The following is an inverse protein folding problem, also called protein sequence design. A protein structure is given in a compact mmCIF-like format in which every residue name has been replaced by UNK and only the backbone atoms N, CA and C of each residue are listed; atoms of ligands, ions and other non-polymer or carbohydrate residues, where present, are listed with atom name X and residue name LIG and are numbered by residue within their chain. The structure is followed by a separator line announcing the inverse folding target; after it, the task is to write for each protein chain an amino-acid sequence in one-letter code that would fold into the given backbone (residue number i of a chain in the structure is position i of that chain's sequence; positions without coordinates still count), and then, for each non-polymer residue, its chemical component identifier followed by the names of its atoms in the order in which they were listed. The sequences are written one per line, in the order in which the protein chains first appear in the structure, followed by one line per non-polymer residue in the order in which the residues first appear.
data_IF_525635984768
#
_entry.id   IF_525635984768
#
_cell.length_a   1.000
_cell.length_b   1.000
_cell.length_c   1.000
_cell.angle_alpha   90.00
_cell.angle_beta   90.00
_cell.angle_gamma   90.00
#
_symmetry.space_group_name_H-M   'P 1'
#
loop_
_entity.id
_entity.type
_entity.pdbx_description
1 polymer ?
#
# COMPACT_ATOMS: atom_id res chain seq x y z
N UNK A 1 19.00 10.60 -16.39
CA UNK A 1 18.69 11.09 -14.70
C UNK A 1 19.73 11.87 -14.50
N UNK A 2 19.92 13.07 -13.61
CA UNK A 2 20.45 13.58 -13.28
C UNK A 2 21.58 13.20 -12.27
N UNK A 3 22.55 14.20 -11.71
CA UNK A 3 23.91 13.56 -10.44
C UNK A 3 23.81 13.99 -9.33
N UNK A 4 23.55 13.42 -8.57
CA UNK A 4 23.18 14.23 -7.43
C UNK A 4 23.00 13.20 -6.19
N UNK A 5 22.52 13.21 -4.98
CA UNK A 5 22.17 12.37 -4.11
C UNK A 5 20.73 12.21 -3.09
N UNK A 6 19.45 11.60 -3.32
CA UNK A 6 18.32 11.61 -2.77
C UNK A 6 18.43 10.19 -1.70
N UNK A 7 17.94 10.58 -0.10
CA UNK A 7 17.84 9.70 0.42
C UNK A 7 16.36 9.79 1.16
N UNK A 8 15.49 8.66 1.27
CA UNK A 8 14.16 8.30 1.70
C UNK A 8 14.21 7.46 2.58
N UNK A 9 13.16 7.71 3.69
CA UNK A 9 13.11 6.72 4.82
C UNK A 9 11.40 6.27 4.70
N UNK A 10 11.15 4.88 4.86
CA UNK A 10 9.67 4.44 5.08
C UNK A 10 10.04 3.49 6.36
N UNK A 11 8.68 3.22 6.73
CA UNK A 11 8.66 2.05 7.74
C UNK A 11 7.63 1.17 8.02
N UNK A 12 8.24 0.06 8.56
CA UNK A 12 7.13 -0.76 8.99
C UNK A 12 6.92 -1.02 10.14
N UNK A 13 5.39 -1.41 10.79
CA UNK A 13 5.12 -0.93 11.73
C UNK A 13 5.58 -1.69 12.78
N UNK A 14 5.44 -3.05 12.67
CA UNK A 14 6.52 -3.99 13.46
C UNK A 14 6.68 -5.11 13.00
N UNK A 15 7.06 -6.40 13.62
CA UNK A 15 7.75 -7.51 12.56
C UNK A 15 6.52 -8.83 13.23
N UNK A 16 5.64 -8.39 14.19
CA UNK A 16 4.32 -9.19 14.73
C UNK A 16 4.73 -10.12 15.73
N UNK A 17 6.60 -9.93 16.37
CA UNK A 17 7.13 -10.68 17.58
C UNK A 17 7.52 -9.52 18.57
N UNK A 18 7.98 -8.73 18.28
CA UNK A 18 8.31 -6.82 19.11
C UNK A 18 7.14 -6.19 18.35
N UNK A 19 5.69 -6.49 18.97
CA UNK A 19 4.96 -5.24 18.43
C UNK A 19 5.01 -4.21 19.22
N UNK A 20 4.85 -2.64 18.18
CA UNK A 20 4.90 -1.82 18.37
C UNK A 20 6.42 -0.91 18.18
N UNK A 21 7.20 -1.75 17.56
CA UNK A 21 8.69 -1.41 17.67
C UNK A 21 9.02 -1.25 15.59
N UNK A 22 8.82 0.07 15.70
CA UNK A 22 8.57 0.48 14.18
C UNK A 22 10.54 -0.03 13.59
N UNK A 23 9.94 -0.55 12.29
CA UNK A 23 11.09 -1.23 11.64
C UNK A 23 11.53 0.00 9.97
N UNK A 24 12.73 0.83 10.46
CA UNK A 24 12.80 1.68 9.09
C UNK A 24 13.91 0.86 8.10
N UNK A 25 13.30 1.74 6.94
CA UNK A 25 13.70 1.16 5.49
C UNK A 25 14.33 2.44 5.13
N UNK A 26 16.10 2.74 5.09
CA UNK A 26 16.39 3.62 4.31
C UNK A 26 16.92 3.51 3.09
N UNK A 27 17.06 4.09 2.02
CA UNK A 27 17.82 4.02 0.92
C UNK A 27 18.29 5.30 0.27
N UNK A 28 19.77 5.80 0.37
CA UNK A 28 20.18 6.88 -0.41
C UNK A 28 20.72 6.27 -1.87
N UNK A 29 19.91 7.14 -3.13
CA UNK A 29 20.02 6.89 -4.55
C UNK A 29 21.24 7.84 -4.79
N UNK A 30 22.60 7.43 -5.01
CA UNK A 30 23.67 8.00 -5.92
C UNK A 30 23.52 8.28 -6.96
N UNK A 31 23.70 9.13 -7.83
CA UNK A 31 23.74 9.13 -9.39
C UNK A 31 24.93 9.88 -9.82
N UNK A 32 25.78 9.49 -10.17
CA UNK A 32 26.97 10.21 -11.00
C UNK A 32 27.55 9.69 -12.33
N UNK A 33 27.58 10.11 -13.57
CA UNK A 33 27.80 10.07 -14.89
C UNK A 33 26.95 8.73 -15.16
N UNK A 34 27.25 7.69 -15.63
CA UNK A 34 26.60 6.29 -16.11
C UNK A 34 26.67 5.56 -14.91
N UNK A 35 26.60 5.53 -13.66
CA UNK A 35 26.34 4.35 -12.56
C UNK A 35 25.53 5.33 -11.66
N UNK A 36 24.69 4.56 -11.01
CA UNK A 36 24.31 4.49 -9.79
C UNK A 36 24.38 3.69 -8.51
N UNK A 37 24.39 4.06 -7.67
CA UNK A 37 24.60 2.84 -6.19
C UNK A 37 22.99 3.08 -5.30
N UNK A 38 22.49 2.48 -4.97
CA UNK A 38 21.76 2.59 -4.17
C UNK A 38 21.93 1.77 -2.48
N UNK A 39 22.21 2.63 -2.16
CA UNK A 39 22.69 2.12 -0.94
C UNK A 39 21.73 2.40 0.51
N UNK A 40 21.35 0.66 1.26
CA UNK A 40 20.57 0.81 2.02
C UNK A 40 21.03 0.97 3.54
N UNK A 41 22.60 0.99 3.62
CA UNK A 41 22.81 1.37 5.15
C UNK A 41 21.95 2.58 6.06
N UNK A 42 22.26 1.88 7.17
CA UNK A 42 21.12 2.79 7.98
C UNK A 42 19.44 2.71 7.80
N UNK A 43 19.22 1.51 7.33
CA UNK A 43 18.08 0.22 7.24
C UNK A 43 18.31 0.03 8.78
N UNK A 44 16.98 -0.47 9.50
CA UNK A 44 16.96 -1.76 10.83
C UNK A 44 17.41 -2.81 10.40
N UNK A 45 18.80 -3.42 12.06
CA UNK A 45 18.90 -4.86 11.66
C UNK A 45 17.80 -5.84 11.83
N UNK A 46 18.47 -6.62 10.97
CA UNK A 46 17.26 -7.75 11.21
C UNK A 46 16.68 -8.23 12.39
N UNK A 47 15.14 -8.83 12.04
CA UNK A 47 14.26 -8.82 12.60
C UNK A 47 13.97 -10.27 13.23
N UNK A 48 13.24 -10.63 14.39
CA UNK A 48 12.76 -12.01 15.10
C UNK A 48 11.47 -12.11 14.02
N UNK A 49 11.11 -11.57 13.54
CA UNK A 49 9.39 -12.16 12.69
C UNK A 49 10.34 -12.10 11.43
N UNK A 50 9.31 -13.19 10.73
CA UNK A 50 9.67 -13.88 9.21
C UNK A 50 9.52 -13.15 8.14
N UNK A 51 10.03 -11.63 8.24
CA UNK A 51 9.95 -10.23 7.38
C UNK A 51 11.23 -9.98 6.70
N UNK A 52 12.19 -10.82 7.24
CA UNK A 52 13.43 -10.51 6.80
C UNK A 52 13.87 -10.84 5.31
N UNK A 53 14.51 -9.56 4.24
CA UNK A 53 15.20 -9.94 3.06
C UNK A 53 16.34 -10.21 2.87
N UNK A 54 16.20 -11.27 1.59
CA UNK A 54 17.66 -11.33 1.41
C UNK A 54 18.39 -10.43 0.44
N UNK A 55 19.66 -10.39 -0.09
CA UNK A 55 20.30 -9.48 -1.07
C UNK A 55 19.39 -9.37 -1.81
N UNK A 56 19.23 -10.51 -2.53
CA UNK A 56 18.56 -10.73 -4.21
C UNK A 56 17.39 -9.89 -3.94
N UNK A 57 16.48 -10.02 -3.26
CA UNK A 57 14.75 -9.48 -2.81
C UNK A 57 15.46 -7.75 -3.35
N UNK A 58 16.40 -7.36 -2.46
CA UNK A 58 16.88 -6.03 -2.22
C UNK A 58 17.15 -5.54 -3.44
N UNK A 59 17.55 -6.02 -3.96
CA UNK A 59 18.51 -5.59 -5.16
C UNK A 59 17.50 -6.05 -6.63
N UNK A 60 16.35 -6.60 -6.30
CA UNK A 60 15.33 -6.87 -7.56
C UNK A 60 14.10 -5.61 -6.54
N UNK A 61 13.72 -5.09 -5.90
CA UNK A 61 13.28 -4.09 -5.49
C UNK A 61 13.62 -2.35 -6.69
N UNK A 62 15.31 -2.77 -5.77
CA UNK A 62 16.01 -1.01 -6.60
C UNK A 62 15.87 -1.08 -7.74
N UNK A 63 15.85 -2.82 -8.60
CA UNK A 63 15.88 -2.79 -10.19
C UNK A 63 14.72 -2.43 -11.00
N UNK A 64 13.81 -2.96 -9.91
CA UNK A 64 12.09 -2.51 -10.90
C UNK A 64 12.05 -1.01 -10.35
N UNK A 65 12.01 -0.47 -9.71
CA UNK A 65 11.79 1.17 -9.58
C UNK A 65 12.57 1.56 -10.30
N UNK A 66 14.15 1.80 -10.80
CA UNK A 66 15.10 2.41 -11.41
C UNK A 66 14.39 2.02 -12.88
N UNK A 67 14.02 0.60 -12.86
CA UNK A 67 13.35 0.18 -14.92
C UNK A 67 12.14 0.76 -15.02
N UNK A 68 11.23 1.54 -13.98
CA UNK A 68 9.91 1.69 -13.95
C UNK A 68 10.32 3.44 -14.55
N UNK A 69 11.11 4.52 -14.51
CA UNK A 69 11.82 5.70 -14.27
C UNK A 69 12.11 5.75 -15.67
N UNK A 70 12.72 4.76 -16.30
CA UNK A 70 13.49 4.49 -17.35
C UNK A 70 12.64 4.36 -18.52
N UNK A 71 13.31 4.80 -19.97
CA UNK A 71 12.79 4.03 -21.32
C UNK A 71 11.91 2.62 -21.51
N UNK A 72 10.88 2.79 -22.39
CA UNK A 72 10.64 1.19 -22.36
C UNK A 72 11.64 0.36 -23.12
N UNK A 73 12.00 0.64 -23.70
CA UNK A 73 13.25 -0.13 -24.76
C UNK A 73 14.19 -0.73 -23.95
N UNK A 74 14.75 -0.10 -23.39
CA UNK A 74 15.52 -0.49 -22.19
C UNK A 74 15.13 -2.09 -21.76
N UNK A 75 15.70 -2.94 -22.25
CA UNK A 75 15.62 -4.57 -21.55
C UNK A 75 15.96 -5.09 -20.78
N UNK A 76 15.00 -5.52 -19.47
CA UNK A 76 15.38 -6.11 -18.39
C UNK A 76 16.81 -7.51 -18.44
N UNK A 77 17.65 -6.96 -18.70
CA UNK A 77 18.66 -8.11 -18.57
C UNK A 77 19.72 -7.80 -18.08
N UNK A 78 21.13 -8.60 -17.95
CA UNK A 78 22.48 -8.17 -17.27
C UNK A 78 23.23 -6.99 -17.70
N UNK A 79 22.84 -6.28 -18.74
CA UNK A 79 22.95 -4.94 -19.46
C UNK A 79 22.35 -4.42 -18.61
N UNK A 80 21.29 -4.16 -18.04
CA UNK A 80 20.70 -3.15 -17.49
C UNK A 80 21.18 -3.56 -15.51
N UNK A 81 21.58 -3.97 -15.15
CA UNK A 81 21.42 -4.45 -13.94
C UNK A 81 23.11 -4.06 -13.58
N UNK A 82 24.21 -4.02 -14.33
CA UNK A 82 25.55 -3.70 -14.14
C UNK A 82 26.40 -2.49 -14.00
N UNK A 83 25.26 -1.36 -14.43
CA UNK A 83 25.78 -0.11 -13.97
C UNK A 83 25.07 0.01 -12.83
N UNK A 84 24.07 -0.32 -11.72
CA UNK A 84 23.29 -0.26 -11.16
C UNK A 84 23.71 -1.12 -9.85
N UNK A 85 24.96 -0.76 -8.87
CA UNK A 85 25.37 -0.88 -7.35
C UNK A 85 24.35 -1.24 -6.34
N UNK A 86 24.10 -2.09 -6.07
CA UNK A 86 23.32 -2.17 -4.45
C UNK A 86 24.10 -2.20 -2.94
N UNK A 87 24.26 -1.83 -2.24
CA UNK A 87 24.90 -2.20 -1.27
C UNK A 87 24.11 -2.30 -0.12
N UNK A 88 23.95 -3.65 0.62
CA UNK A 88 22.64 -3.79 1.79
C UNK A 88 24.21 -4.49 2.91
N UNK A 89 24.20 -3.83 4.45
CA UNK A 89 25.26 -4.45 4.84
C UNK A 89 24.54 -5.86 5.40
N UNK A 90 25.06 -6.85 5.63
CA UNK A 90 24.87 -8.00 5.82
C UNK A 90 24.37 -8.18 7.44
N UNK A 91 23.25 -8.61 7.95
CA UNK A 91 22.69 -8.61 9.85
C UNK A 91 21.73 -7.65 9.55
N UNK A 92 21.15 -6.91 8.51
CA UNK A 92 19.89 -6.19 8.03
C UNK A 92 18.63 -6.57 8.22
N UNK A 93 17.94 -6.22 7.88
CA UNK A 93 16.05 -6.57 6.97
C UNK A 93 16.60 -6.69 5.40
N UNK A 94 17.34 -5.75 5.30
CA UNK A 94 17.76 -5.63 3.72
C UNK A 94 18.75 -6.61 3.06
N UNK A 95 19.58 -7.25 4.08
CA UNK A 95 20.44 -8.04 3.43
C UNK A 95 20.70 -9.36 4.83
N UNK A 96 19.51 -10.03 5.27
CA UNK A 96 19.30 -11.15 6.25
C UNK A 96 20.46 -12.45 6.20
N UNK A 97 21.24 -12.67 7.50
CA UNK A 97 22.19 -13.88 7.62
C UNK A 97 21.26 -14.70 8.05
N UNK A 98 21.89 -15.92 8.13
CA UNK A 98 21.07 -17.60 8.42
C UNK A 98 21.38 -16.76 10.47
N UNK A 99 20.75 -17.40 11.08
CA UNK A 99 19.24 -18.23 11.00
C UNK A 99 17.88 -17.09 10.69
N UNK A 100 18.34 -16.01 10.35
CA UNK A 100 16.95 -15.17 10.14
C UNK A 100 15.48 -15.75 9.14
N UNK A 101 14.35 -15.62 9.90
CA UNK A 101 13.34 -15.95 9.10
C UNK A 101 12.89 -15.06 7.78
N UNK A 102 12.45 -15.41 6.76
CA UNK A 102 12.19 -15.00 5.10
C UNK A 102 10.82 -15.28 4.76
N UNK A 103 9.82 -15.39 5.47
CA UNK A 103 8.82 -16.48 4.87
C UNK A 103 7.47 -15.22 4.65
N UNK A 104 7.75 -14.42 5.46
CA UNK A 104 6.76 -13.53 4.98
C UNK A 104 7.37 -11.85 3.97
N UNK A 105 9.01 -12.27 3.57
CA UNK A 105 9.88 -11.33 3.36
C UNK A 105 8.88 -10.40 2.20
N UNK A 106 7.70 -10.79 1.76
CA UNK A 106 6.85 -9.80 0.51
C UNK A 106 6.45 -8.57 1.08
N UNK A 107 6.37 -8.44 2.22
CA UNK A 107 6.02 -7.47 3.14
C UNK A 107 6.62 -6.58 3.22
N UNK A 108 8.23 -6.67 3.29
CA UNK A 108 9.45 -5.73 3.22
C UNK A 108 9.80 -5.38 2.04
N UNK A 109 9.95 -6.52 1.38
CA UNK A 109 9.97 -5.90 -0.48
C UNK A 109 9.38 -5.10 -1.07
N UNK A 110 7.93 -5.01 -0.61
CA UNK A 110 7.15 -3.87 -1.32
C UNK A 110 7.29 -2.74 -0.01
N UNK A 111 7.56 -2.96 0.85
CA UNK A 111 8.11 -1.25 1.50
C UNK A 111 9.40 -1.15 0.54
N UNK A 112 10.08 -1.79 0.65
CA UNK A 112 11.60 -1.23 -0.06
C UNK A 112 11.42 -0.68 -1.23
N UNK A 113 10.21 -0.94 -1.82
CA UNK A 113 9.83 -0.31 -3.40
C UNK A 113 9.17 0.96 -3.14
N UNK A 114 8.39 1.16 -2.19
CA UNK A 114 8.13 2.28 -1.79
C UNK A 114 9.06 3.45 -1.54
N UNK A 115 9.62 2.62 -0.53
CA UNK A 115 11.19 3.30 -0.26
C UNK A 115 12.09 4.09 -1.56
N UNK A 116 12.41 3.28 -2.20
CA UNK A 116 13.36 3.12 -3.61
C UNK A 116 12.21 4.23 -4.36
N UNK A 117 10.94 4.35 -4.39
CA UNK A 117 10.15 5.57 -5.37
C UNK A 117 10.04 6.84 -4.64
N UNK A 118 10.17 6.61 -3.06
CA UNK A 118 10.51 7.75 -2.40
C UNK A 118 11.37 8.74 -2.80
N UNK A 119 12.87 7.94 -3.24
CA UNK A 119 14.01 8.41 -3.41
C UNK A 119 14.00 8.99 -4.72
N UNK A 120 13.36 8.22 -5.22
CA UNK A 120 13.42 8.66 -7.24
C UNK A 120 12.57 9.61 -7.20
N UNK A 121 11.32 10.03 -6.21
CA UNK A 121 10.36 11.12 -6.52
C UNK A 121 11.12 12.28 -6.21
N UNK A 122 11.95 12.80 -5.77
CA UNK A 122 12.98 13.77 -4.94
C UNK A 122 13.83 14.24 -6.06
N UNK A 123 14.29 13.24 -7.17
CA UNK A 123 15.11 13.15 -8.48
C UNK A 123 14.47 13.33 -9.43
N UNK A 124 13.41 13.39 -9.14
CA UNK A 124 12.19 13.21 -10.68
C UNK A 124 10.70 13.45 -9.93
N UNK A 125 10.28 14.76 -9.82
CA UNK A 125 8.62 14.77 -9.53
C UNK A 125 7.48 14.50 -10.25
N UNK A 126 8.30 15.16 -11.35
CA UNK A 126 7.15 14.64 -12.36
C UNK A 126 7.15 13.41 -13.26
N UNK A 127 7.47 12.81 -12.91
CA UNK A 127 7.73 10.73 -13.36
C UNK A 127 7.50 9.75 -12.33
N UNK A 128 7.43 9.94 -10.95
CA UNK A 128 7.55 9.12 -9.96
C UNK A 128 6.09 9.50 -9.19
N UNK A 129 5.14 8.52 -9.15
CA UNK A 129 3.77 8.17 -8.41
C UNK A 129 4.22 8.05 -6.81
N UNK A 130 3.12 8.16 -6.46
CA UNK A 130 2.81 8.30 -4.78
C UNK A 130 2.96 6.90 -3.84
N UNK A 131 3.06 6.70 -2.92
CA UNK A 131 3.14 5.27 -2.48
C UNK A 131 1.80 4.86 -2.73
N UNK A 132 2.39 3.62 -3.42
CA UNK A 132 0.92 2.47 -3.59
C UNK A 132 0.44 2.03 -2.15
N UNK A 133 -0.85 1.01 -2.28
CA UNK A 133 -1.09 0.30 -0.67
C UNK A 133 -0.08 -0.05 0.07
N UNK A 134 1.42 -0.37 -0.32
CA UNK A 134 2.33 -1.14 0.99
C UNK A 134 2.91 -2.53 0.45
N UNK A 135 2.06 -2.99 -0.59
CA UNK A 135 1.96 -4.40 -0.78
C UNK A 135 0.81 -5.80 -0.63
N UNK A 136 1.55 -6.51 -0.91
CA UNK A 136 0.16 -7.69 -0.05
C UNK A 136 0.07 -7.91 1.10
N UNK A 137 -0.64 -7.97 1.63
CA UNK A 137 -1.55 -8.73 2.79
C UNK A 137 -1.76 -9.68 2.84
N UNK A 138 -0.98 -10.86 2.91
CA UNK A 138 -1.53 -12.40 3.37
C UNK A 138 -2.03 -12.92 4.50
N UNK A 139 -3.25 -13.48 3.93
CA UNK A 139 -4.52 -13.78 4.82
C UNK A 139 -4.48 -15.62 4.80
N UNK A 140 -3.77 -16.20 5.63
CA UNK A 140 -3.88 -17.71 5.54
C UNK A 140 -4.77 -17.80 6.92
N UNK A 141 -5.61 -18.89 6.43
CA UNK A 141 -6.69 -20.03 7.14
C UNK A 141 -6.44 -21.56 6.99
N UNK A 142 -6.13 -22.23 8.14
CA UNK A 142 -5.78 -23.73 8.31
C UNK A 142 -6.07 -24.52 9.46
N UNK A 143 -7.02 -25.28 8.68
CA UNK A 143 -7.24 -26.37 9.95
C UNK A 143 -7.85 -27.80 9.04
N UNK A 144 -8.99 -28.51 9.71
CA UNK A 144 -8.95 -30.11 9.37
C UNK A 144 -10.49 -30.09 9.14
N UNK A 145 -11.06 -30.61 8.04
CA UNK A 145 -12.12 -31.00 7.82
C UNK A 145 -12.66 -31.86 9.21
N UNK A 146 -13.87 -32.06 8.98
CA UNK A 146 -15.26 -33.16 10.07
C UNK A 146 -14.20 -34.72 9.76
N UNK A 147 -13.37 -35.35 8.69
CA UNK A 147 -12.81 -36.19 8.69
C UNK A 147 -11.19 -36.47 9.04
N UNK A 148 -10.74 -35.30 9.17
CA UNK A 148 -9.29 -34.76 9.95
C UNK A 148 -8.36 -35.27 8.08
N UNK A 149 -8.67 -34.19 7.57
CA UNK A 149 -8.12 -33.96 6.14
C UNK A 149 -7.95 -32.73 6.41
N UNK A 150 -6.78 -32.68 6.42
CA UNK A 150 -6.04 -31.04 6.45
C UNK A 150 -6.46 -29.98 5.00
N UNK A 151 -6.81 -28.95 5.44
CA UNK A 151 -6.77 -28.21 4.76
C UNK A 151 -6.07 -26.59 5.01
N UNK A 152 -5.46 -26.17 3.91
CA UNK A 152 -4.96 -24.70 4.00
C UNK A 152 -4.84 -23.90 2.83
N UNK A 153 -6.00 -22.38 3.34
CA UNK A 153 -6.30 -21.68 2.51
C UNK A 153 -4.89 -20.43 2.61
N UNK A 154 -4.59 -19.97 1.67
CA UNK A 154 -3.61 -18.89 1.86
C UNK A 154 -3.68 -18.00 0.17
N UNK A 155 -3.97 -16.17 0.39
CA UNK A 155 -4.72 -15.43 0.19
C UNK A 155 -3.57 -14.81 -0.01
N UNK A 156 -3.26 -13.33 -1.28
CA UNK A 156 -2.91 -12.47 -1.14
C UNK A 156 -3.28 -11.32 -1.73
N UNK A 157 -3.80 -10.60 -1.40
CA UNK A 157 -4.02 -9.45 -1.82
C UNK A 157 -3.16 -8.17 -1.66
N UNK A 158 -3.79 -7.50 -2.78
CA UNK A 158 -3.22 -6.53 -3.45
C UNK A 158 -4.12 -5.64 -4.27
N UNK A 159 -4.28 -4.02 -4.17
CA UNK A 159 -5.48 -3.25 -4.52
C UNK A 159 -5.80 -2.22 -4.69
N UNK A 160 -4.59 -1.42 -5.07
CA UNK A 160 -4.57 0.16 -5.62
C UNK A 160 -3.10 0.38 -5.71
N UNK A 161 -2.52 1.79 -6.89
CA UNK A 161 -1.81 2.44 -6.96
C UNK A 161 -1.85 4.00 -6.27
N UNK A 162 -0.57 4.53 -6.00
CA UNK A 162 -0.68 5.95 -5.93
C UNK A 162 -0.83 6.81 -6.97
N UNK A 163 -1.33 7.87 -6.51
CA UNK A 163 -1.89 9.16 -7.72
C UNK A 163 -0.61 9.43 -8.21
N UNK A 164 -0.35 9.60 -9.62
CA UNK A 164 0.43 10.08 -10.29
C UNK A 164 0.63 10.74 -10.92
N UNK A 165 1.84 11.52 -11.31
CA UNK A 165 1.78 13.01 -12.06
C UNK A 165 0.82 13.20 -13.29
N UNK A 166 0.13 12.62 -13.55
CA UNK A 166 -0.26 12.47 -15.00
C UNK A 166 -1.90 11.72 -14.91
N UNK A 167 -2.45 11.33 -13.86
CA UNK A 167 -3.38 10.43 -13.84
C UNK A 167 -3.96 9.95 -12.09
N UNK A 168 -4.74 9.63 -12.08
CA UNK A 168 -5.46 8.91 -10.39
C UNK A 168 -4.58 7.53 -10.55
N UNK A 169 -4.32 7.03 -9.27
CA UNK A 169 -4.57 5.83 -9.32
C UNK A 169 -4.83 4.61 -9.95
N UNK A 170 -4.52 3.13 -9.34
CA UNK A 170 -5.38 2.57 -10.45
C UNK A 170 -6.60 2.36 -8.97
N UNK A 171 -7.64 1.58 -9.45
CA UNK A 171 -8.65 1.06 -8.45
C UNK A 171 -8.69 -0.19 -8.42
N UNK A 172 -8.09 -1.09 -7.43
CA UNK A 172 -9.04 -2.42 -7.45
C UNK A 172 -7.35 -3.91 -8.20
N UNK A 173 -6.43 -2.47 -8.28
CA UNK A 173 -5.08 -3.24 -8.93
C UNK A 173 -4.27 -4.00 -8.10
N UNK A 174 -3.54 -4.57 -8.87
CA UNK A 174 -2.10 -5.78 -8.14
C UNK A 174 -0.94 -4.31 -8.02
N UNK A 175 -0.48 -4.29 -6.99
CA UNK A 175 0.57 -3.18 -6.84
C UNK A 175 2.09 -3.82 -7.80
N UNK A 176 1.97 -2.43 -8.50
CA UNK A 176 3.19 -2.71 -10.10
C UNK A 176 4.76 -3.54 -9.47
N UNK A 177 5.26 -4.03 -8.49
CA UNK A 177 5.76 -5.07 -8.20
C UNK A 177 5.45 -5.92 -7.99
N UNK A 178 4.05 -6.68 -8.24
CA UNK A 178 3.89 -8.14 -8.30
C UNK A 178 2.81 -7.97 -9.32
N UNK A 179 2.11 -9.17 -9.85
CA UNK A 179 1.69 -9.72 -10.83
C UNK A 179 0.77 -10.62 -10.10
N UNK A 180 -0.12 -10.13 -9.61
CA UNK A 180 -1.28 -11.08 -8.82
C UNK A 180 -2.47 -10.73 -9.09
N UNK A 181 -3.28 -11.55 -8.58
CA UNK A 181 -4.67 -11.38 -9.05
C UNK A 181 -5.86 -12.29 -8.16
N UNK A 182 -6.86 -11.63 -7.45
CA UNK A 182 -7.44 -12.45 -6.32
C UNK A 182 -8.07 -13.57 -6.71
N UNK A 183 -8.10 -14.64 -6.37
CA UNK A 183 -8.98 -16.06 -6.53
C UNK A 183 -10.79 -15.63 -6.67
N UNK A 184 -11.05 -16.09 -8.04
CA UNK A 184 -12.48 -15.98 -7.66
C UNK A 184 -13.22 -16.93 -6.32
N UNK A 185 -14.51 -15.67 -5.85
CA UNK A 185 -14.74 -16.34 -5.10
C UNK A 185 -16.08 -18.02 -5.03
N UNK A 186 -16.12 -18.46 -5.70
CA UNK A 186 -16.74 -19.52 -6.62
C UNK A 186 -15.68 -20.49 -6.51
N UNK A 187 -14.62 -19.95 -6.95
CA UNK A 187 -13.46 -21.35 -6.55
C UNK A 187 -12.65 -21.46 -4.82
N UNK A 188 -12.76 -20.21 -4.56
CA UNK A 188 -12.56 -20.12 -2.84
C UNK A 188 -13.41 -20.37 -2.13
N UNK A 189 -14.41 -20.86 -2.27
CA UNK A 189 -16.11 -21.64 -1.80
C UNK A 189 -16.32 -23.28 -2.12
N UNK A 190 -15.85 -23.70 -3.55
CA UNK A 190 -15.55 -24.84 -4.15
C UNK A 190 -14.16 -25.51 -3.26
N UNK A 191 -13.46 -25.09 -3.23
CA UNK A 191 -12.22 -25.80 -2.77
C UNK A 191 -11.88 -25.42 -1.18
N UNK A 192 -12.21 -24.69 -0.45
CA UNK A 192 -12.46 -23.99 0.62
C UNK A 192 -13.40 -24.13 1.74
N UNK A 193 -13.53 -24.26 3.07
CA UNK A 193 -14.57 -24.50 4.20
C UNK A 193 -14.70 -22.67 4.47
N UNK A 194 -14.49 -21.67 3.12
CA UNK A 194 -14.65 -20.78 3.62
C UNK A 194 -16.18 -19.89 2.81
N UNK A 195 -16.52 -18.74 2.57
CA UNK A 195 -17.97 -17.90 2.34
C UNK A 195 -16.93 -16.65 2.14
N UNK A 196 -16.99 -16.04 1.14
CA UNK A 196 -16.41 -15.04 0.74
C UNK A 196 -17.74 -14.09 1.17
N UNK A 197 -17.75 -13.07 1.77
CA UNK A 197 -18.83 -12.29 2.31
C UNK A 197 -18.67 -11.09 1.32
N UNK A 198 -17.77 -10.78 1.05
CA UNK A 198 -17.57 -9.47 -0.15
C UNK A 198 -15.73 -8.95 -0.63
N UNK A 199 -15.98 -8.55 -1.78
CA UNK A 199 -15.03 -8.26 -2.69
C UNK A 199 -15.72 -6.69 -3.35
N UNK A 200 -15.27 -5.69 -2.39
CA UNK A 200 -15.48 -4.33 -2.38
C UNK A 200 -14.30 -3.15 -2.76
N UNK A 201 -14.45 -2.56 -3.18
CA UNK A 201 -13.79 -0.75 -3.42
C UNK A 201 -14.18 -0.20 -2.24
N UNK A 202 -13.39 0.26 -1.25
CA UNK A 202 -13.34 1.39 -0.08
C UNK A 202 -13.31 2.50 -0.49
N UNK A 203 -14.79 3.13 -0.46
CA UNK A 203 -15.00 4.59 -0.31
C UNK A 203 -14.08 5.58 -0.11
N UNK A 204 -13.09 6.30 -0.09
CA UNK A 204 -12.57 7.86 0.74
C UNK A 204 -11.05 6.93 1.07
N UNK A 205 -10.88 5.84 0.70
CA UNK A 205 -9.61 5.10 1.22
C UNK A 205 -8.43 5.42 0.54
N UNK A 206 -8.56 5.70 -0.48
CA UNK A 206 -7.15 6.34 -1.59
C UNK A 206 -7.20 7.99 -0.81
N UNK A 207 -5.69 8.07 -1.14
CA UNK A 207 -5.08 9.78 -0.64
C UNK A 207 -5.46 10.93 -1.45
N UNK A 208 -5.83 11.88 -0.79
CA UNK A 208 -6.54 12.90 -1.90
C UNK A 208 -5.74 13.49 -2.51
N UNK A 209 -5.79 14.29 -3.41
CA UNK A 209 -4.81 14.64 -4.56
C UNK A 209 -5.20 15.38 -5.54
N UNK A 210 -4.51 16.34 -6.51
CA UNK A 210 -4.97 16.46 -7.97
C UNK A 210 -5.40 15.22 -9.17
N UNK A 211 -4.35 14.39 -8.66
CA UNK A 211 -4.56 13.02 -8.89
C UNK A 211 -4.55 12.06 -7.65
N UNK A 212 -6.46 11.25 -7.63
CA UNK A 212 -6.60 10.44 -6.51
C UNK A 212 -5.48 9.58 -6.16
N UNK A 213 -5.12 8.57 -5.09
CA UNK A 213 -4.79 7.66 -5.16
C UNK A 213 -6.06 6.40 -5.60
N UNK A 214 -5.63 5.63 -6.31
CA UNK A 214 -6.80 4.21 -5.74
C UNK A 214 -7.41 4.05 -5.00
N UNK A 215 -8.67 3.34 -5.29
CA UNK A 215 -9.30 2.81 -4.26
C UNK A 215 -8.80 1.27 -4.21
N UNK A 216 -8.44 0.84 -2.83
CA UNK A 216 -8.44 -0.05 -2.09
C UNK A 216 -9.89 -0.91 -2.15
N UNK A 217 -9.08 -2.29 -1.74
CA UNK A 217 -10.05 -3.58 -1.68
C UNK A 217 -10.47 -3.91 -0.08
N UNK A 218 -11.53 -4.10 0.58
CA UNK A 218 -12.22 -4.69 1.20
C UNK A 218 -12.74 -6.32 1.28
N UNK A 219 -12.28 -7.46 1.77
CA UNK A 219 -12.51 -8.76 1.43
C UNK A 219 -12.81 -9.42 3.02
N UNK A 220 -14.04 -9.95 2.87
CA UNK A 220 -14.63 -11.06 3.93
C UNK A 220 -14.80 -12.22 3.84
N UNK A 221 -14.52 -12.99 4.73
CA UNK A 221 -14.42 -14.73 5.14
C UNK A 221 -14.73 -14.77 6.22
N UNK A 222 -15.90 -15.99 6.35
CA UNK A 222 -16.96 -16.56 6.96
C UNK A 222 -16.27 -18.05 7.44
N UNK A 223 -15.84 -18.45 8.13
CA UNK A 223 -15.54 -19.82 8.17
C UNK A 223 -16.37 -20.83 8.20
N UNK A 224 -16.33 -22.08 7.51
CA UNK A 224 -17.24 -22.97 7.54
C UNK A 224 -17.06 -24.65 8.53
N UNK A 225 -15.87 -24.25 8.93
CA UNK A 225 -15.22 -25.54 9.68
C UNK A 225 -15.56 -24.78 11.34
N UNK A 226 -15.54 -26.32 12.01
CA UNK A 226 -15.60 -25.95 13.71
C UNK A 226 -14.58 -25.22 14.03
N UNK A 227 -13.45 -25.34 13.88
CA UNK A 227 -12.26 -24.57 14.30
C UNK A 227 -10.81 -24.70 12.92
N UNK A 228 -10.25 -23.60 13.00
CA UNK A 228 -9.30 -22.94 11.99
C UNK A 228 -8.67 -21.94 13.14
N UNK A 229 -7.23 -22.10 12.40
CA UNK A 229 -5.88 -21.07 12.69
C UNK A 229 -6.01 -19.85 11.92
N UNK A 230 -6.02 -18.57 12.35
CA UNK A 230 -6.34 -17.29 11.25
C UNK A 230 -4.79 -16.64 11.39
N UNK A 231 -4.03 -16.81 10.66
CA UNK A 231 -2.97 -15.99 10.09
C UNK A 231 -3.18 -14.80 9.40
N UNK A 232 -2.44 -13.53 9.81
CA UNK A 232 -2.57 -12.13 8.75
C UNK A 232 -1.09 -11.80 8.54
N UNK A 233 -0.57 -11.68 7.70
CA UNK A 233 0.28 -10.45 7.90
C UNK A 233 -0.35 -9.59 6.84
N UNK A 234 -0.57 -8.63 7.49
CA UNK A 234 -0.65 -6.93 6.93
C UNK A 234 0.36 -5.73 7.72
N UNK A 235 0.50 -4.68 7.06
CA UNK A 235 1.05 -3.75 7.61
C UNK A 235 0.38 -2.00 7.25
N UNK A 236 0.81 -1.27 7.04
CA UNK A 236 0.07 0.39 7.03
C UNK A 236 -1.15 0.30 7.46
N UNK A 237 -0.85 0.25 9.17
CA UNK A 237 -1.78 0.27 10.41
C UNK A 237 -1.47 1.79 10.81
N UNK A 238 0.25 1.56 11.33
CA UNK A 238 0.77 2.80 11.93
C UNK A 238 1.39 3.87 10.65
N UNK A 239 2.02 4.21 10.21
CA UNK A 239 2.68 4.31 8.96
C UNK A 239 1.75 4.33 7.85
N UNK A 240 1.17 4.63 7.52
CA UNK A 240 0.40 4.96 6.08
C UNK A 240 0.85 5.25 4.97
N UNK A 241 0.31 4.48 3.60
CA UNK A 241 0.97 5.35 2.07
C UNK A 241 1.45 7.11 2.10
N UNK A 242 2.06 7.09 1.69
CA UNK A 242 2.59 8.74 1.77
C UNK A 242 2.18 9.68 0.34
N UNK A 243 1.14 10.56 0.61
CA UNK A 243 1.06 11.15 -0.23
C UNK A 243 2.46 11.81 -1.23
N UNK A 244 2.60 12.77 -2.03
CA UNK A 244 3.55 13.45 -2.80
C UNK A 244 3.01 14.87 -3.44
N UNK A 245 3.70 15.61 -3.34
CA UNK A 245 3.76 17.19 -3.99
C UNK A 245 2.34 17.54 -3.57
N UNK A 246 1.96 17.21 -2.13
CA UNK A 246 0.33 18.14 -1.61
C UNK A 246 -0.33 17.00 -1.61
N UNK A 247 -0.37 16.44 -2.38
CA UNK A 247 -1.20 15.04 -1.88
C UNK A 247 -1.12 14.40 -0.90
N UNK A 248 -2.79 13.86 0.14
CA UNK A 248 -2.42 13.75 1.14
C UNK A 248 -2.30 11.81 1.26
N UNK A 249 -2.00 11.07 2.72
CA UNK A 249 -1.64 10.05 2.63
C UNK A 249 -2.98 8.96 2.74
N UNK A 250 -2.87 7.93 2.34
CA UNK A 250 -3.94 6.82 1.95
C UNK A 250 -4.53 6.40 3.16
N UNK A 251 -5.75 5.92 3.55
CA UNK A 251 -6.39 5.25 4.74
C UNK A 251 -5.74 4.35 5.31
N UNK A 252 -5.47 4.03 6.98
CA UNK A 252 -4.57 2.80 7.24
C UNK A 252 -5.75 1.76 6.81
N UNK A 253 -4.72 0.83 6.69
CA UNK A 253 -5.30 -1.17 7.29
C UNK A 253 -6.17 -1.23 8.40
N UNK A 254 -7.32 -2.48 7.83
CA UNK A 254 -7.96 -2.45 9.29
C UNK A 254 -8.72 -4.08 9.57
N UNK A 255 -7.46 -4.70 10.26
CA UNK A 255 -8.31 -6.75 10.56
C UNK A 255 -9.53 -5.99 11.72
N UNK A 256 -10.67 -6.77 11.07
CA UNK A 256 -11.39 -7.32 12.03
C UNK A 256 -12.23 -8.45 12.07
N UNK A 257 -12.60 -8.78 13.76
CA UNK A 257 -12.77 -10.13 13.65
C UNK A 257 -14.84 -9.50 13.84
N UNK A 258 -15.73 -10.46 13.58
CA UNK A 258 -16.81 -10.64 13.94
C UNK A 258 -16.89 -12.10 14.43
N UNK A 259 -17.21 -12.42 16.04
CA UNK A 259 -17.43 -13.48 16.62
C UNK A 259 -18.58 -13.51 17.60
N UNK A 260 -19.04 -14.26 17.53
CA UNK A 260 -20.31 -14.14 18.63
C UNK A 260 -21.31 -12.77 18.69
N UNK A 261 -21.45 -12.50 17.40
CA UNK A 261 -22.19 -11.18 17.32
C UNK A 261 -21.39 -10.03 17.82
N UNK A 262 -20.06 -10.36 18.33
CA UNK A 262 -19.50 -9.07 18.31
C UNK A 262 -18.48 -8.52 17.09
N UNK A 263 -18.52 -7.44 16.94
CA UNK A 263 -17.04 -6.75 16.07
C UNK A 263 -15.84 -6.54 17.15
N UNK A 264 -14.94 -6.81 16.25
CA UNK A 264 -13.27 -6.33 17.30
C UNK A 264 -12.74 -6.09 16.62
N UNK A 265 -11.52 -5.10 16.68
CA UNK A 265 -10.66 -4.85 15.69
C UNK A 265 -9.37 -6.02 16.33
N UNK A 266 -8.06 -6.04 15.45
CA UNK A 266 -7.34 -7.51 15.11
C UNK A 266 -6.03 -6.15 15.37
N UNK A 267 -4.68 -6.39 15.50
CA UNK A 267 -3.33 -6.13 15.26
C UNK A 267 -3.25 -6.68 13.42
N UNK A 268 -2.27 -5.69 12.97
CA UNK A 268 -2.22 -5.96 11.42
C UNK A 268 -1.31 -7.26 11.14
N UNK A 269 -0.76 -7.62 11.71
CA UNK A 269 -0.28 -8.75 12.11
C UNK A 269 -0.41 -9.66 13.17
N UNK A 270 -1.12 -10.60 12.81
CA UNK A 270 -1.75 -11.76 13.92
C UNK A 270 -1.69 -13.45 13.93
N UNK A 271 -1.32 -13.85 14.64
CA UNK A 271 -1.90 -15.22 14.38
C UNK A 271 -2.58 -15.77 15.33
N UNK A 272 -3.67 -16.63 15.51
CA UNK A 272 -5.20 -16.48 16.37
C UNK A 272 -5.75 -17.67 16.08
N UNK A 273 -6.04 -18.36 17.26
CA UNK A 273 -5.98 -19.56 17.63
C UNK A 273 -7.60 -19.99 18.70
N UNK A 274 -8.60 -20.33 18.33
CA UNK A 274 -9.44 -20.78 16.91
C UNK A 274 -10.27 -19.11 16.51
N UNK A 275 -10.51 -19.26 15.24
CA UNK A 275 -11.85 -19.11 14.94
C UNK A 275 -12.61 -19.75 14.73
N UNK A 276 -13.51 -20.04 14.89
CA UNK A 276 -14.90 -20.61 15.10
C UNK A 276 -15.89 -20.68 13.78
N UNK A 277 -16.42 -21.98 13.55
CA UNK A 277 -17.59 -22.12 12.35
C UNK A 277 -18.90 -20.34 12.74
N UNK A 278 -18.65 -19.58 11.47
CA UNK A 278 -19.39 -18.67 11.58
C UNK A 278 -19.22 -17.40 11.75
N UNK A 279 -17.43 -17.36 12.52
CA UNK A 279 -16.72 -16.18 12.28
C UNK A 279 -16.34 -15.57 11.00
N UNK A 280 -16.72 -14.37 11.26
CA UNK A 280 -16.05 -13.25 9.43
C UNK A 280 -14.63 -12.64 10.13
N UNK A 281 -13.77 -13.09 9.46
CA UNK A 281 -12.78 -12.24 9.69
C UNK A 281 -12.80 -11.29 8.47
N UNK A 282 -12.40 -10.01 7.94
CA UNK A 282 -12.88 -8.72 7.23
C UNK A 282 -11.22 -8.10 6.98
N UNK A 283 -11.02 -8.08 6.01
CA UNK A 283 -9.74 -7.13 5.90
C UNK A 283 -10.08 -6.03 4.94
N UNK A 284 -9.68 -4.47 5.74
CA UNK A 284 -9.80 -3.53 5.11
C UNK A 284 -7.99 -3.44 4.07
N UNK A 285 -7.88 -3.09 2.72
CA UNK A 285 -6.51 -2.96 2.32
C UNK A 285 -6.11 -1.29 2.80
N UNK A 286 -5.28 -0.63 3.17
CA UNK A 286 -4.69 0.54 3.92
C UNK A 286 -5.31 0.99 1.74
N UNK A 287 -5.28 2.38 2.16
CA UNK A 287 -5.38 3.21 1.12
C UNK A 287 -4.33 3.80 0.14
N UNK A 288 -3.72 3.93 -0.90
CA UNK A 288 -2.79 4.28 -1.66
C UNK A 288 -2.46 5.80 -1.28
N UNK A 289 -1.47 6.18 -1.47
CA UNK A 289 -1.25 8.52 -1.35
C UNK A 289 -1.58 8.66 -2.53
N UNK A 290 -2.32 10.10 -2.66
CA UNK A 290 -1.91 10.56 -3.67
C UNK A 290 -0.70 11.58 -4.26
N UNK A 291 -0.85 12.80 -5.25
CA UNK A 291 -0.47 13.25 -5.83
C UNK A 291 -0.76 14.16 -6.17
N UNK A 292 -0.05 15.79 -5.89
CA UNK A 292 -0.51 16.92 -6.12
C UNK A 292 -1.66 17.46 -5.11
N UNK A 293 -1.83 18.94 -5.22
CA UNK A 293 -2.98 19.36 -4.49
C UNK A 293 -4.41 18.86 -4.93
N UNK A 294 -4.98 18.76 -3.78
CA UNK A 294 -6.46 18.48 -3.93
C UNK A 294 -7.21 19.06 -4.14
N UNK A 295 -6.69 20.56 -4.09
CA UNK A 295 -7.81 21.51 -4.81
C UNK A 295 -7.36 22.54 -5.87
N UNK A 296 -6.83 21.86 -6.83
CA UNK A 296 -6.36 21.86 -8.01
C UNK A 296 -7.08 20.90 -9.11
N UNK A 297 -7.66 19.90 -8.06
CA UNK A 297 -8.56 18.91 -8.76
C UNK A 297 -9.88 19.05 -9.86
N UNK A 298 -9.94 18.75 -10.88
CA UNK A 298 -10.99 19.40 -11.44
C UNK A 298 -12.79 18.78 -11.08
N UNK A 299 -13.56 20.21 -10.89
CA UNK A 299 -14.48 20.02 -10.42
C UNK A 299 -15.15 18.97 -10.87
N UNK A 300 -15.54 18.84 -12.21
CA UNK A 300 -15.83 17.68 -12.66
C UNK A 300 -15.75 16.11 -12.57
N UNK A 301 -14.18 16.14 -12.59
CA UNK A 301 -13.64 14.75 -11.77
C UNK A 301 -13.71 14.19 -10.70
N UNK A 302 -13.86 15.22 -9.70
CA UNK A 302 -14.60 15.00 -8.26
C UNK A 302 -16.33 14.56 -8.05
N UNK A 303 -16.96 15.01 -9.02
CA UNK A 303 -17.98 14.83 -9.47
C UNK A 303 -18.55 13.32 -9.97
N UNK A 304 -17.63 12.95 -10.94
CA UNK A 304 -17.55 12.14 -11.21
C UNK A 304 -17.04 11.14 -10.12
N UNK A 305 -15.77 11.24 -9.77
CA UNK A 305 -15.82 10.08 -8.38
C UNK A 305 -16.63 10.41 -7.39
N UNK A 306 -17.85 11.13 -6.84
CA UNK A 306 -18.92 11.09 -5.98
C UNK A 306 -19.94 10.10 -7.04
N UNK A 307 -19.87 10.03 -7.89
CA UNK A 307 -21.22 9.43 -9.08
C UNK A 307 -20.94 7.54 -8.62
N UNK A 308 -19.58 7.82 -8.94
CA UNK A 308 -18.90 6.27 -8.91
C UNK A 308 -18.85 5.62 -7.34
N UNK A 309 -18.83 6.44 -6.12
CA UNK A 309 -19.18 6.25 -4.88
C UNK A 309 -17.56 6.04 -4.30
N UNK A 310 -16.72 6.83 -5.20
CA UNK A 310 -14.80 6.81 -4.65
C UNK A 310 -14.62 7.38 -4.06
N UNK A 311 -15.83 8.73 -4.12
CA UNK A 311 -15.44 9.67 -2.74
C UNK A 311 -16.76 10.22 -2.45
N UNK A 312 -16.71 10.26 -0.80
CA UNK A 312 -18.25 10.64 -0.48
C UNK A 312 -18.40 12.15 -1.10
N UNK A 313 -19.42 12.66 -1.26
CA UNK A 313 -19.92 14.11 -0.91
C UNK A 313 -19.31 14.90 0.34
N UNK A 314 -19.31 14.43 1.09
CA UNK A 314 -18.44 15.02 2.49
C UNK A 314 -16.76 15.29 2.43
N UNK A 315 -16.05 13.87 1.62
CA UNK A 315 -14.89 14.06 1.02
C UNK A 315 -14.99 15.41 0.04
N UNK A 316 -15.70 15.30 -0.84
CA UNK A 316 -15.50 15.92 -1.86
C UNK A 316 -15.09 17.22 -1.35
N UNK A 317 -16.26 18.12 -0.27
CA UNK A 317 -16.17 19.25 0.07
C UNK A 317 -14.94 19.18 1.25
N UNK A 318 -14.87 18.54 1.71
CA UNK A 318 -13.53 18.97 2.89
C UNK A 318 -12.20 18.64 2.21
N UNK A 319 -11.96 17.68 1.57
CA UNK A 319 -10.58 17.51 0.64
C UNK A 319 -10.37 18.19 -0.37
N UNK A 320 -11.22 17.97 -1.04
CA UNK A 320 -11.28 18.64 -2.96
C UNK A 320 -11.56 20.16 -2.90
N UNK A 321 -12.08 21.16 -1.88
CA UNK A 321 -13.24 21.81 -1.61
C UNK A 321 -14.42 21.80 -2.60
N UNK A 322 -14.78 21.02 -3.29
CA UNK A 322 -15.74 20.65 -4.42
C UNK A 322 -16.80 20.02 -3.33
N UNK A 323 -18.18 21.18 -3.63
CA UNK A 323 -19.54 21.31 -3.06
C UNK A 323 -20.65 20.37 -4.15
N UNK A 324 -21.48 19.39 -4.08
CA UNK A 324 -21.97 18.67 -4.40
C UNK A 324 -23.38 19.01 -4.02
N UNK A 325 -24.42 19.52 -4.97
CA UNK A 325 -25.73 19.19 -4.39
C UNK A 325 -26.21 17.99 -5.15
N UNK A 326 -26.76 17.15 -3.22
CA UNK A 326 -27.18 15.74 -4.01
C UNK A 326 -28.39 15.41 -4.21
N UNK A 327 -29.10 16.53 -4.45
CA UNK A 327 -30.65 16.33 -4.91
C UNK A 327 -30.38 16.34 -6.02
N UNK A 328 -29.50 17.08 -7.07
CA UNK A 328 -29.58 17.48 -8.99
C UNK A 328 -28.73 16.22 -8.93
N UNK A 329 -27.18 16.00 -8.04
CA UNK A 329 -26.09 15.98 -8.65
C UNK A 329 -25.14 16.32 -9.28
N UNK A 330 -24.84 17.66 -9.34
CA UNK A 330 -23.86 18.74 -9.89
C UNK A 330 -23.28 19.43 -9.00
N UNK A 331 -22.03 20.06 -9.49
CA UNK A 331 -21.52 20.82 -8.53
C UNK A 331 -21.65 22.48 -8.83
N UNK A 332 -21.83 22.62 -7.59
CA UNK A 332 -21.89 23.93 -7.07
C UNK A 332 -21.04 24.60 -7.48
N UNK A 333 -20.84 25.46 -8.20
CA UNK A 333 -19.40 26.24 -8.71
C UNK A 333 -19.73 27.26 -8.03
N UNK A 334 -20.63 28.33 -7.12
CA UNK A 334 -20.08 29.13 -6.02
C UNK A 334 -19.58 29.11 -4.94
N UNK A 335 -20.71 27.59 -4.11
CA UNK A 335 -20.03 27.03 -3.32
C UNK A 335 -18.35 26.38 -3.25
N UNK A 336 -18.80 25.56 -4.75
CA UNK A 336 -16.95 25.00 -4.47
C UNK A 336 -16.01 26.15 -5.04
N UNK A 337 -15.98 27.63 -5.29
CA UNK A 337 -15.15 28.64 -5.53
C UNK A 337 -14.98 28.93 -3.85
N UNK A 338 -16.37 29.16 -2.92
CA UNK A 338 -15.54 29.79 -1.36
C UNK A 338 -15.05 28.76 -0.87
N UNK A 339 -15.67 27.79 -0.56
CA UNK A 339 -14.99 26.55 -0.17
C UNK A 339 -13.36 26.26 -0.23
N UNK A 340 -12.81 26.28 -1.16
CA UNK A 340 -11.87 26.32 -2.19
C UNK A 340 -10.57 27.71 -1.57
N UNK A 341 -11.23 28.72 -1.44
CA UNK A 341 -10.81 29.99 -0.77
C UNK A 341 -10.50 29.59 0.51
N UNK A 342 -11.44 29.03 1.71
CA UNK A 342 -11.39 28.72 2.83
C UNK A 342 -10.33 27.88 2.96
N UNK A 343 -10.52 26.73 2.50
CA UNK A 343 -9.67 25.63 2.78
C UNK A 343 -8.31 25.84 2.32
N UNK A 344 -7.41 26.94 1.37
CA UNK A 344 -6.74 27.65 1.23
C UNK A 344 -6.09 28.34 2.12
N UNK A 345 -7.01 29.60 2.39
CA UNK A 345 -6.69 30.40 4.00
C UNK A 345 -6.47 29.16 5.23
N UNK A 346 -6.71 27.97 5.42
CA UNK A 346 -7.22 26.67 6.70
C UNK A 346 -5.62 26.33 6.55
N UNK A 347 -5.16 26.20 5.10
CA UNK A 347 -3.92 24.65 5.08
C UNK A 347 -2.75 25.59 5.11
N UNK A 348 -2.00 26.75 5.49
CA UNK A 348 -1.33 27.25 5.95
C UNK A 348 0.15 27.12 5.12
N UNK A 349 0.31 25.98 4.29
CA UNK A 349 0.77 25.83 3.20
C UNK A 349 1.35 27.09 2.16
N UNK A 350 2.46 27.81 1.84
CA UNK A 350 3.01 28.48 0.31
C UNK A 350 3.74 27.94 -0.51
N UNK A 351 3.61 26.22 -0.42
CA UNK A 351 4.15 25.86 -1.31
C UNK A 351 4.14 24.44 -0.67
N UNK A 352 3.67 23.22 -1.74
CA UNK A 352 3.18 22.08 -1.36
C UNK A 352 4.11 21.25 -1.03
N UNK A 353 4.08 20.62 0.14
CA UNK A 353 4.78 19.64 0.64
C UNK A 353 5.15 18.60 -0.03
N UNK A 354 6.95 18.20 -0.30
CA UNK A 354 7.23 17.21 -1.39
C UNK A 354 6.65 15.74 -1.12
N UNK A 355 6.21 15.44 0.50
CA UNK A 355 6.01 14.54 1.07
C UNK A 355 5.02 14.48 2.40
N UNK A 356 4.07 13.55 2.19
CA UNK A 356 2.72 13.85 2.91
C UNK A 356 2.49 12.60 3.82
N UNK A 357 2.42 12.54 5.16
CA UNK A 357 2.25 11.30 5.78
C UNK A 357 0.92 11.14 6.96
#
# INVERSE_FOLDING_TARGET
LPDGEWTFTDWIDDDGIDFGTPIPLTVTLRKHGDRMTADWTGTSPQVKGAINNTLSFTRAATYTCIKSVLPHEILCNAGFYRPIEVIAPAGTIANAVAPAACAARGLTGFRMVDTVFGALAQMLPDRVIAASEGGNTGVSIGGYHADRTPFIFVEFICSAWGGRPWADGLDGNANLFANMSLPSAEVTETEQPLEILCCELIPDVGGVGKHRGGMSIRRAYRLLEDEAVLQVRADRHTFRPYGLYGGGPGKPSRNRLIAGGQERDLTAKVTMTPMRRGDVFIHDQPGPGGWGDPLEREPARVLRDVLNELVSPKSASDDYGVVIDTATLTVDADATARRRVELRTARGWTTPPAVSR
#
